data_IF_195773967690
#
_entry.id   IF_195773967690
#
_cell.length_a   1.000
_cell.length_b   1.000
_cell.length_c   1.000
_cell.angle_alpha   90.00
_cell.angle_beta   90.00
_cell.angle_gamma   90.00
#
_symmetry.space_group_name_H-M   'P 1'
#
loop_
_entity.id
_entity.type
_entity.pdbx_description
1 polymer ?
#
# COMPACT_ATOMS: atom_id res chain seq x y z
N UNK A 1 -16.90 37.63 -24.15
CA UNK A 1 -17.41 36.64 -23.37
C UNK A 1 -17.01 35.42 -23.17
N UNK A 2 -16.51 35.16 -22.07
CA UNK A 2 -15.31 34.16 -21.84
C UNK A 2 -16.74 33.51 -21.10
N UNK A 3 -17.32 31.72 -21.76
CA UNK A 3 -18.46 30.82 -21.91
C UNK A 3 -18.32 30.35 -20.22
N UNK A 4 -19.80 30.96 -19.89
CA UNK A 4 -20.01 29.92 -18.66
C UNK A 4 -19.74 28.48 -18.79
N UNK A 5 -19.36 27.66 -19.59
CA UNK A 5 -19.08 26.27 -19.97
C UNK A 5 -17.25 26.39 -18.96
N UNK A 6 -16.62 26.74 -19.15
CA UNK A 6 -15.26 27.28 -18.87
C UNK A 6 -15.09 26.90 -16.81
N UNK A 7 -16.76 27.85 -16.41
CA UNK A 7 -16.41 27.60 -14.98
C UNK A 7 -17.10 26.31 -14.54
N UNK A 8 -17.49 25.26 -15.50
CA UNK A 8 -18.05 23.81 -14.59
C UNK A 8 -16.88 23.13 -15.01
N UNK A 9 -16.27 23.23 -15.95
CA UNK A 9 -14.82 22.45 -15.96
C UNK A 9 -13.94 23.27 -14.85
N UNK A 10 -13.60 23.71 -14.85
CA UNK A 10 -13.01 24.40 -13.56
C UNK A 10 -13.31 23.76 -12.05
N UNK A 11 -15.21 24.12 -11.61
CA UNK A 11 -15.32 23.09 -10.74
C UNK A 11 -15.51 21.92 -10.58
N UNK A 12 -15.34 21.17 -11.48
CA UNK A 12 -15.37 19.62 -11.72
C UNK A 12 -13.91 19.03 -11.83
N UNK A 13 -13.10 19.87 -11.45
CA UNK A 13 -11.31 19.80 -11.57
C UNK A 13 -10.75 20.11 -10.19
N UNK A 14 -11.75 20.95 -9.85
CA UNK A 14 -11.73 20.85 -7.91
C UNK A 14 -12.24 20.42 -7.45
N UNK A 15 -13.94 19.66 -7.59
CA UNK A 15 -14.01 18.29 -6.94
C UNK A 15 -13.44 17.30 -6.96
N UNK A 16 -12.60 16.86 -8.30
CA UNK A 16 -11.90 15.71 -8.37
C UNK A 16 -11.09 15.85 -7.58
N UNK A 17 -10.26 17.11 -7.77
CA UNK A 17 -8.73 17.19 -6.87
C UNK A 17 -9.33 16.55 -4.81
N UNK A 18 -10.12 17.84 -4.62
CA UNK A 18 -10.67 17.44 -3.66
C UNK A 18 -11.41 16.01 -2.76
N UNK A 19 -11.92 15.35 -3.69
CA UNK A 19 -11.92 14.15 -3.34
C UNK A 19 -10.94 13.19 -3.48
N UNK A 20 -9.72 13.10 -4.57
CA UNK A 20 -8.64 12.59 -3.95
C UNK A 20 -7.72 12.95 -2.91
N UNK A 21 -8.03 13.97 -2.48
CA UNK A 21 -6.89 13.94 -1.24
C UNK A 21 -7.65 13.97 -0.27
N UNK A 22 -9.11 13.61 0.10
CA UNK A 22 -9.75 13.53 1.50
C UNK A 22 -10.08 11.76 1.37
N UNK A 23 -9.49 10.64 0.18
CA UNK A 23 -9.38 9.43 0.16
C UNK A 23 -8.28 9.42 0.52
N UNK A 24 -7.30 9.82 0.85
CA UNK A 24 -5.23 9.58 1.21
C UNK A 24 -5.88 9.09 2.31
N UNK A 25 -6.38 10.07 3.95
CA UNK A 25 -6.38 9.56 5.32
C UNK A 25 -8.05 9.14 5.44
N UNK A 26 -8.20 7.78 5.44
CA UNK A 26 -9.49 7.09 5.39
C UNK A 26 -8.93 7.13 6.63
N UNK A 27 -9.40 7.50 8.39
CA UNK A 27 -9.47 7.16 9.84
C UNK A 27 -10.76 6.19 10.18
N UNK A 28 -10.55 5.26 9.27
CA UNK A 28 -11.52 3.80 9.37
C UNK A 28 -10.59 2.91 9.48
N UNK A 29 -10.26 2.77 11.20
CA UNK A 29 -9.86 1.88 11.65
C UNK A 29 -11.15 0.54 11.43
N UNK A 30 -10.55 -0.28 10.18
CA UNK A 30 -11.74 -1.62 9.79
C UNK A 30 -11.27 -1.98 11.16
N UNK A 31 -12.49 -2.92 11.93
CA UNK A 31 -12.09 -3.93 13.35
C UNK A 31 -10.73 -4.54 12.72
N UNK A 32 -9.83 -4.44 13.73
CA UNK A 32 -8.63 -5.45 13.24
C UNK A 32 -9.44 -7.08 13.49
N UNK A 33 -8.88 -7.77 12.43
CA UNK A 33 -9.59 -9.18 11.95
C UNK A 33 -8.40 -10.20 12.51
N UNK A 34 -8.78 -11.21 13.46
CA UNK A 34 -7.89 -11.93 14.02
C UNK A 34 -8.22 -13.07 13.77
N UNK A 35 -6.85 -13.35 12.50
CA UNK A 35 -6.79 -15.09 11.94
C UNK A 35 -5.66 -15.89 12.96
N UNK A 36 -5.85 -17.29 13.45
CA UNK A 36 -5.53 -18.55 13.67
C UNK A 36 -4.54 -18.81 12.21
N UNK A 37 -3.14 -18.50 12.29
CA UNK A 37 -2.58 -18.62 10.95
C UNK A 37 -1.20 -20.14 11.39
N UNK A 38 -1.69 -21.45 11.00
CA UNK A 38 -0.99 -22.40 11.35
C UNK A 38 -1.89 -22.44 13.12
N UNK A 39 -1.63 -23.68 14.01
CA UNK A 39 -1.78 -23.88 14.88
C UNK A 39 -1.36 -23.26 16.18
N UNK A 40 -0.37 -22.37 16.21
CA UNK A 40 0.93 -21.71 16.57
C UNK A 40 0.74 -20.09 16.75
N UNK A 41 0.47 -19.13 16.38
CA UNK A 41 0.17 -18.32 15.38
C UNK A 41 -1.26 -17.13 15.24
N UNK A 42 -1.07 -16.52 16.65
CA UNK A 42 -2.28 -15.63 16.29
C UNK A 42 -2.40 -14.26 15.71
N UNK A 43 -2.23 -14.45 14.35
CA UNK A 43 -2.24 -13.27 13.37
C UNK A 43 -2.81 -11.85 13.58
N UNK A 44 -2.89 -10.99 14.56
CA UNK A 44 -3.97 -9.74 13.95
C UNK A 44 -3.04 -8.87 13.16
N UNK A 45 -4.15 -8.74 12.44
CA UNK A 45 -3.61 -7.77 10.60
C UNK A 45 -4.97 -6.44 10.92
N UNK A 46 -4.50 -5.60 10.26
CA UNK A 46 -5.40 -4.32 10.14
C UNK A 46 -5.19 -3.24 9.27
N UNK A 47 -5.84 -2.52 8.35
CA UNK A 47 -5.61 -1.98 7.66
C UNK A 47 -5.31 -0.53 8.03
N UNK A 48 -4.13 0.14 8.30
CA UNK A 48 -4.07 1.14 8.76
C UNK A 48 -4.40 2.24 7.98
N UNK A 49 -3.45 2.47 6.78
CA UNK A 49 -3.65 3.66 5.93
C UNK A 49 -3.91 2.79 4.15
N UNK A 50 -4.68 3.17 2.94
CA UNK A 50 -4.24 3.05 2.25
C UNK A 50 -4.53 4.43 1.29
N UNK A 51 -4.39 4.36 -0.14
CA UNK A 51 -4.38 5.00 -0.78
C UNK A 51 -4.01 4.70 -2.68
N UNK A 52 -5.09 4.96 -3.49
CA UNK A 52 -5.23 4.32 -4.77
C UNK A 52 -5.56 2.67 -4.81
N UNK A 53 -6.13 2.28 -3.65
CA UNK A 53 -6.51 0.51 -3.92
C UNK A 53 -7.15 0.19 -3.85
N UNK A 54 -7.69 -0.56 -5.22
CA UNK A 54 -9.15 -1.23 -5.18
C UNK A 54 -9.40 -2.54 -3.42
N UNK A 55 -10.50 -2.80 -3.43
CA UNK A 55 -11.10 -4.35 -2.38
C UNK A 55 -9.90 -5.29 -2.69
N UNK A 56 -9.64 -5.53 -3.78
CA UNK A 56 -9.10 -6.67 -4.69
C UNK A 56 -7.79 -6.59 -4.20
N UNK A 57 -6.98 -5.23 -4.38
CA UNK A 57 -5.56 -5.24 -4.31
C UNK A 57 -5.55 -5.75 -2.34
N UNK A 58 -6.48 -4.70 -1.88
CA UNK A 58 -6.28 -4.85 0.08
C UNK A 58 -6.39 -6.44 0.05
N UNK A 59 -7.54 -7.06 -0.06
CA UNK A 59 -7.69 -8.93 0.03
C UNK A 59 -6.32 -9.61 -0.51
N UNK A 60 -5.77 -9.10 -1.62
CA UNK A 60 -4.58 -9.97 -2.32
C UNK A 60 -3.41 -9.75 -1.15
N UNK A 61 -2.99 -8.60 -0.85
CA UNK A 61 -1.83 -8.11 0.03
C UNK A 61 -1.90 -8.29 1.23
N UNK A 62 -3.20 -8.26 2.30
CA UNK A 62 -3.76 -9.31 3.14
C UNK A 62 -3.65 -10.90 3.27
N UNK A 63 -3.92 -11.30 2.19
CA UNK A 63 -3.56 -12.94 1.76
C UNK A 63 -2.30 -13.34 1.57
N UNK A 64 -1.23 -12.16 0.87
CA UNK A 64 -0.01 -12.46 0.75
C UNK A 64 0.99 -12.37 2.24
N UNK A 65 0.19 -11.14 2.75
CA UNK A 65 0.84 -11.01 4.18
C UNK A 65 0.50 -12.43 4.89
N UNK A 66 -0.54 -12.97 5.11
CA UNK A 66 -1.27 -14.08 5.70
C UNK A 66 -0.24 -15.08 5.79
N UNK A 67 0.11 -15.60 4.18
CA UNK A 67 0.65 -16.83 4.00
C UNK A 67 2.28 -16.92 4.13
N UNK A 68 2.93 -15.72 4.15
CA UNK A 68 4.72 -15.21 4.20
C UNK A 68 4.90 -14.42 5.29
N UNK A 69 4.29 -14.23 5.87
CA UNK A 69 4.81 -13.38 7.10
C UNK A 69 4.24 -14.51 8.48
N UNK A 70 6.11 -14.26 9.06
CA UNK A 70 6.41 -15.59 10.27
C UNK A 70 6.05 -15.04 11.61
N UNK A 71 5.65 -13.40 11.92
CA UNK A 71 5.67 -13.02 12.86
C UNK A 71 7.08 -12.86 13.51
N UNK A 72 8.31 -13.39 13.15
CA UNK A 72 9.80 -13.04 13.62
C UNK A 72 10.43 -12.07 12.88
N UNK A 73 11.59 -11.66 13.50
CA UNK A 73 12.39 -10.15 12.35
C UNK A 73 12.83 -11.00 11.17
N UNK A 74 12.24 -9.81 10.07
CA UNK A 74 12.45 -10.61 8.88
C UNK A 74 14.48 -10.52 8.28
N UNK A 75 14.89 -11.16 8.87
CA UNK A 75 16.70 -11.49 8.87
C UNK A 75 17.27 -11.38 7.29
N UNK A 76 16.45 -11.83 6.70
CA UNK A 76 16.91 -11.90 5.25
C UNK A 76 16.08 -11.18 4.26
N UNK A 77 15.07 -10.32 4.53
CA UNK A 77 14.10 -9.81 3.64
C UNK A 77 13.32 -10.62 2.56
N UNK A 78 13.36 -11.87 2.92
CA UNK A 78 12.22 -13.08 2.03
C UNK A 78 11.01 -13.19 2.31
N UNK A 79 10.18 -12.49 3.55
CA UNK A 79 9.39 -12.33 3.65
C UNK A 79 8.96 -11.24 2.48
N UNK A 80 9.27 -10.31 2.61
CA UNK A 80 9.11 -8.79 1.71
C UNK A 80 9.23 -8.96 0.36
N UNK A 81 10.00 -9.56 -0.30
CA UNK A 81 10.13 -10.52 -1.21
C UNK A 81 8.98 -11.44 -1.75
N UNK A 82 8.39 -11.97 -1.07
CA UNK A 82 7.57 -13.21 -1.39
C UNK A 82 6.23 -11.88 -1.63
N UNK A 83 5.89 -11.36 -0.74
CA UNK A 83 4.74 -10.50 -0.35
C UNK A 83 4.53 -9.13 -2.00
N UNK A 84 5.28 -9.02 -2.19
CA UNK A 84 5.96 -8.27 -3.36
C UNK A 84 5.75 -8.81 -4.50
N UNK A 85 6.28 -10.12 -4.72
CA UNK A 85 6.04 -11.25 -6.09
C UNK A 85 4.41 -11.65 -6.25
N UNK A 86 3.89 -11.96 -4.85
CA UNK A 86 2.60 -12.04 -4.73
C UNK A 86 1.81 -10.36 -5.08
N UNK A 87 2.11 -9.30 -5.27
CA UNK A 87 1.13 -8.14 -5.61
C UNK A 87 1.78 -8.29 -6.94
N UNK A 88 3.09 -8.12 -7.85
CA UNK A 88 3.57 -8.06 -8.82
C UNK A 88 2.97 -9.27 -10.29
N UNK A 89 2.81 -10.34 -9.19
CA UNK A 89 2.10 -11.47 -10.56
C UNK A 89 0.76 -11.12 -10.36
N UNK A 90 -0.13 -10.98 -9.88
CA UNK A 90 -1.56 -10.37 -9.75
C UNK A 90 -1.55 -8.95 -10.67
N UNK A 91 -1.19 -7.75 -10.00
CA UNK A 91 -1.29 -6.33 -10.61
C UNK A 91 -0.58 -5.41 -12.00
N UNK A 92 0.97 -6.83 -11.93
CA UNK A 92 1.71 -5.83 -12.68
C UNK A 92 2.90 -5.06 -12.05
N UNK A 93 3.84 -4.33 -12.78
CA UNK A 93 4.56 -3.37 -12.17
C UNK A 93 5.54 -3.69 -11.39
N UNK A 94 6.09 -3.04 -10.24
CA UNK A 94 7.31 -3.12 -9.48
C UNK A 94 6.89 -3.05 -8.35
N UNK A 95 6.60 -4.02 -7.11
CA UNK A 95 6.03 -3.15 -5.64
C UNK A 95 6.95 -3.28 -4.61
N UNK A 96 7.47 -2.32 -3.84
CA UNK A 96 8.23 -2.25 -2.99
C UNK A 96 7.09 -2.58 -1.68
N UNK A 97 8.03 -3.85 -0.42
CA UNK A 97 7.16 -4.13 0.58
C UNK A 97 8.17 -3.55 1.36
N UNK A 98 8.06 -2.76 2.66
CA UNK A 98 8.84 -2.36 3.80
C UNK A 98 8.02 -2.85 5.40
N UNK A 99 8.72 -3.56 6.15
CA UNK A 99 8.45 -4.22 7.43
C UNK A 99 9.47 -3.41 8.66
N UNK A 100 8.91 -3.00 9.44
CA UNK A 100 9.57 -2.09 10.43
C UNK A 100 8.11 -2.14 12.06
N UNK A 101 8.59 -1.41 12.90
CA UNK A 101 8.16 -1.45 14.06
C UNK A 101 7.14 -0.62 14.06
N UNK A 102 5.92 -1.02 14.80
CA UNK A 102 4.74 -0.49 14.90
C UNK A 102 4.47 0.90 14.71
N UNK A 103 5.68 1.17 16.04
CA UNK A 103 5.74 2.85 16.37
C UNK A 103 7.14 3.48 15.53
N UNK A 104 5.86 3.09 14.52
CA UNK A 104 6.64 4.53 13.15
C UNK A 104 5.92 5.43 12.36
N UNK A 105 6.40 6.57 12.27
CA UNK A 105 6.53 7.27 11.30
C UNK A 105 6.60 7.45 10.36
N UNK A 106 5.55 6.60 9.10
CA UNK A 106 4.97 6.82 7.88
C UNK A 106 5.01 7.87 6.92
N UNK A 107 5.88 8.36 6.31
CA UNK A 107 6.53 9.63 6.04
C UNK A 107 5.22 9.72 4.81
N UNK A 108 4.93 11.29 4.76
CA UNK A 108 4.05 11.39 3.69
C UNK A 108 4.22 11.64 2.38
N UNK A 109 5.66 11.18 2.32
CA UNK A 109 6.04 11.01 0.82
C UNK A 109 5.91 10.01 0.02
N UNK A 110 5.70 8.76 0.69
CA UNK A 110 5.25 7.42 0.14
C UNK A 110 3.80 8.01 -1.20
N UNK A 111 3.15 8.52 -0.43
CA UNK A 111 1.75 9.27 -1.44
C UNK A 111 2.17 9.78 -2.94
N UNK A 112 3.62 10.25 -2.73
CA UNK A 112 4.27 11.34 -3.57
C UNK A 112 4.97 10.35 -5.41
N UNK A 113 5.25 9.18 -4.92
CA UNK A 113 5.91 8.25 -5.12
C UNK A 113 5.16 7.00 -5.74
N UNK A 114 3.99 6.61 -5.48
CA UNK A 114 3.55 5.54 -5.50
C UNK A 114 2.26 5.89 -5.64
N UNK A 115 1.12 5.58 -6.98
CA UNK A 115 0.37 5.47 -7.43
C UNK A 115 -0.85 4.99 -6.62
N UNK A 116 -0.24 3.78 -5.47
CA UNK A 116 -1.29 2.89 -5.03
C UNK A 116 -0.37 2.43 -3.94
N UNK A 117 -1.08 2.35 -2.58
CA UNK A 117 -0.26 2.01 -1.28
C UNK A 117 -1.07 1.48 0.07
N UNK A 118 -0.52 0.39 0.65
CA UNK A 118 -1.16 0.15 1.32
C UNK A 118 -0.40 0.18 3.03
N UNK A 119 -0.78 0.22 3.96
CA UNK A 119 -0.38 -0.22 5.60
C UNK A 119 -0.72 -0.74 6.19
N UNK A 120 -0.59 -2.12 6.54
CA UNK A 120 -1.32 -3.09 7.63
C UNK A 120 -0.48 -3.29 8.77
N UNK A 121 -1.09 -3.19 9.91
CA UNK A 121 -0.58 -3.68 11.47
C UNK A 121 -0.80 -4.90 11.59
N UNK A 122 0.42 -5.73 11.78
CA UNK A 122 0.51 -7.21 12.11
C UNK A 122 1.04 -7.35 13.16
N UNK A 123 0.65 -7.74 14.12
CA UNK A 123 0.65 -7.63 15.38
C UNK A 123 1.43 -6.43 16.23
N UNK A 124 2.67 -6.30 16.30
CA UNK A 124 3.34 -5.16 17.07
C UNK A 124 4.19 -4.64 15.86
N UNK A 125 4.38 -5.41 14.71
CA UNK A 125 4.90 -4.47 13.38
C UNK A 125 4.11 -3.97 12.47
N UNK A 126 4.80 -3.21 11.76
CA UNK A 126 3.79 -2.65 10.44
C UNK A 126 4.47 -2.66 8.79
N UNK A 127 2.97 -2.83 8.22
CA UNK A 127 4.01 -3.53 7.03
C UNK A 127 3.86 -2.78 5.67
N UNK A 128 4.51 -2.13 5.31
CA UNK A 128 3.87 -0.99 4.02
C UNK A 128 4.10 -1.55 2.65
N UNK A 129 3.32 -1.69 2.03
CA UNK A 129 3.29 -2.58 0.33
C UNK A 129 3.04 -1.25 -0.46
N UNK A 130 4.03 -0.55 -1.56
CA UNK A 130 3.65 0.51 -2.30
C UNK A 130 3.84 -0.05 -3.53
N UNK A 131 2.88 0.46 -4.75
CA UNK A 131 3.25 0.29 -5.80
C UNK A 131 4.48 1.02 -5.97
N UNK A 132 5.84 0.95 -7.10
CA UNK A 132 6.57 1.50 -7.02
C UNK A 132 6.10 2.51 -8.58
N UNK A 133 6.08 4.23 -8.98
CA UNK A 133 5.52 4.90 -9.80
C UNK A 133 6.55 4.29 -11.38
N UNK A 134 6.37 4.58 -12.48
CA UNK A 134 6.96 4.72 -13.50
C UNK A 134 8.75 5.20 -13.19
N UNK A 135 9.41 5.09 -11.75
CA UNK A 135 10.88 5.22 -11.79
C UNK A 135 11.35 5.11 -12.54
N UNK A 136 11.86 5.78 -14.01
CA UNK A 136 12.65 5.51 -14.46
C UNK A 136 13.05 4.09 -14.64
N UNK A 137 12.49 3.61 -15.65
CA UNK A 137 12.66 2.42 -16.55
C UNK A 137 13.37 2.90 -17.86
N UNK A 138 14.37 3.20 -17.87
CA UNK A 138 15.57 3.78 -18.25
C UNK A 138 16.97 3.37 -17.53
N UNK A 139 17.08 2.12 -17.89
CA UNK A 139 17.94 1.43 -17.39
C UNK A 139 18.78 1.13 -18.97
N UNK A 140 19.38 2.60 -19.43
CA UNK A 140 20.28 1.96 -20.27
C UNK A 140 22.52 2.14 -19.24
N UNK A 141 21.76 1.57 -18.50
CA UNK A 141 22.88 1.77 -17.22
C UNK A 141 23.22 0.44 -16.99
N UNK A 142 24.97 0.40 -17.43
CA UNK A 142 25.36 -0.99 -17.83
C UNK A 142 26.36 -1.40 -16.10
N UNK A 143 25.36 -1.20 -14.91
CA UNK A 143 26.63 -1.47 -13.74
C UNK A 143 24.95 -2.32 -12.73
N UNK A 144 23.75 -3.09 -13.61
CA UNK A 144 23.69 -3.81 -13.34
C UNK A 144 23.35 -5.64 -13.48
#
# INVERSE_FOLDING_TARGET
>A
MLKTESYFLLFLLLTFSYSAVYNRFSPYWDKPERIKVNRTLNIKIELLANFGTSEIMKQTAKQAILKNFSGEWPNTGNESNLIGEAMERRFGGVWMVAIFDIDFDAAYTIVKRSPSYMLFGVNERAILIAKEGNGRKNSNNPLL
#
